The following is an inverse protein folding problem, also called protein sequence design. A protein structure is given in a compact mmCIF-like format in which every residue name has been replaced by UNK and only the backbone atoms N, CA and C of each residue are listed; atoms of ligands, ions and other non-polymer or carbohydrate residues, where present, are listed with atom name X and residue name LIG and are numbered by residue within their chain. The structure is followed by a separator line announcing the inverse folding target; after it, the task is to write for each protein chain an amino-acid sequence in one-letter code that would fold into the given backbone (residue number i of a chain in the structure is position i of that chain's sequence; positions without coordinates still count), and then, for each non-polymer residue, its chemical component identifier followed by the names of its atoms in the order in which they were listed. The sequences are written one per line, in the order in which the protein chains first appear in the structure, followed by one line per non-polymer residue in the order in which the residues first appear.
data_IF_312877778584
#
_entry.id   IF_312877778584
#
_cell.length_a   1.000
_cell.length_b   1.000
_cell.length_c   1.000
_cell.angle_alpha   90.00
_cell.angle_beta   90.00
_cell.angle_gamma   90.00
#
_symmetry.space_group_name_H-M   'P 1'
#
loop_
_entity.id
_entity.type
_entity.pdbx_description
1 polymer ?
#
# COMPACT_ATOMS: atom_id res chain seq x y z
N UNK A 1 9.24 -14.02 -6.80
CA UNK A 1 8.98 -14.18 -4.90
C UNK A 1 7.15 -13.76 -5.23
N UNK A 2 6.87 -14.11 -3.72
CA UNK A 2 5.19 -13.93 -3.83
C UNK A 2 4.90 -12.74 -3.60
N UNK A 3 3.89 -12.06 -3.83
CA UNK A 3 3.34 -10.62 -3.21
C UNK A 3 2.62 -10.31 -2.39
N UNK A 4 3.70 -10.63 -1.26
CA UNK A 4 3.21 -10.25 0.33
C UNK A 4 3.03 -8.63 -0.09
N UNK A 5 2.92 -8.31 1.31
CA UNK A 5 3.24 -7.34 1.84
C UNK A 5 4.50 -6.27 1.83
N UNK A 6 5.22 -7.16 2.79
CA UNK A 6 6.71 -6.82 2.85
C UNK A 6 7.84 -6.99 1.46
N UNK A 7 7.20 -7.96 0.38
CA UNK A 7 7.82 -8.31 -0.48
C UNK A 7 7.54 -6.96 -1.69
N UNK A 8 6.14 -6.64 -1.43
CA UNK A 8 5.88 -5.45 -2.42
C UNK A 8 6.67 -4.14 -2.16
N UNK A 9 6.42 -4.04 -0.71
CA UNK A 9 7.20 -2.58 0.09
C UNK A 9 8.47 -2.48 -0.72
N UNK A 10 9.22 -3.60 -0.55
CA UNK A 10 10.87 -4.10 0.01
C UNK A 10 11.21 -3.54 -1.61
N UNK A 11 9.89 -4.20 -2.55
CA UNK A 11 10.39 -4.44 -4.04
C UNK A 11 10.21 -2.47 -4.24
N UNK A 12 9.37 -2.03 -4.56
CA UNK A 12 8.73 -0.62 -4.51
C UNK A 12 9.61 0.34 -3.74
N UNK A 13 10.01 0.44 -2.47
CA UNK A 13 11.12 1.11 -1.77
C UNK A 13 12.86 1.04 -2.72
N UNK A 14 12.84 -0.32 -3.33
CA UNK A 14 13.90 -0.68 -3.49
C UNK A 14 14.36 0.36 -4.71
N UNK A 15 13.16 0.71 -5.30
CA UNK A 15 13.51 1.76 -6.60
C UNK A 15 14.44 2.80 -6.06
N UNK A 16 13.98 2.75 -4.85
CA UNK A 16 14.79 4.55 -4.36
C UNK A 16 16.25 4.44 -4.32
N UNK A 17 16.89 3.19 -4.11
CA UNK A 17 18.21 2.76 -3.81
C UNK A 17 18.80 2.37 -5.05
N UNK A 18 18.47 1.79 -5.98
CA UNK A 18 18.74 0.92 -7.23
C UNK A 18 19.51 2.27 -7.90
N UNK A 19 20.93 1.68 -7.88
CA UNK A 19 21.94 2.63 -9.03
C UNK A 19 21.98 3.10 -10.14
N UNK A 20 21.32 1.90 -10.70
CA UNK A 20 20.76 1.69 -12.20
C UNK A 20 19.84 2.60 -12.85
N UNK A 21 18.98 3.26 -11.62
CA UNK A 21 17.77 4.12 -11.72
C UNK A 21 18.88 5.64 -11.69
N UNK A 22 18.46 6.30 -12.72
CA UNK A 22 18.98 7.68 -12.53
C UNK A 22 17.70 8.42 -12.17
N UNK A 23 18.33 10.14 -11.51
CA UNK A 23 17.55 11.42 -11.80
C UNK A 23 16.76 11.42 -13.28
N UNK A 24 15.20 11.79 -13.49
CA UNK A 24 14.66 11.91 -14.17
C UNK A 24 14.19 10.56 -15.01
N UNK A 25 14.60 9.53 -14.84
CA UNK A 25 14.14 7.64 -15.66
C UNK A 25 12.80 7.73 -15.44
N UNK A 26 12.37 7.38 -16.21
CA UNK A 26 10.95 7.16 -16.79
C UNK A 26 10.30 5.82 -14.95
N UNK A 27 9.98 6.03 -14.38
CA UNK A 27 9.72 4.69 -13.58
C UNK A 27 7.91 4.30 -13.69
N UNK A 28 7.79 2.88 -13.94
CA UNK A 28 6.21 2.48 -14.33
C UNK A 28 6.12 1.35 -13.16
N UNK A 29 4.86 1.81 -12.45
CA UNK A 29 4.61 0.71 -11.31
C UNK A 29 3.45 0.54 -11.88
N UNK A 30 3.04 -0.66 -12.19
CA UNK A 30 1.64 -1.85 -12.81
C UNK A 30 1.49 -2.32 -11.52
N UNK A 31 -0.08 -2.65 -11.02
CA UNK A 31 -0.58 -3.81 -10.27
C UNK A 31 -1.75 -4.03 -10.79
N UNK A 32 -2.26 -4.97 -10.68
CA UNK A 32 -3.34 -5.91 -10.93
C UNK A 32 -3.86 -6.40 -9.64
N UNK A 33 -5.12 -6.49 -8.87
CA UNK A 33 -5.22 -7.29 -7.65
C UNK A 33 -6.48 -6.33 -6.95
N UNK A 34 -7.11 -6.71 -6.11
CA UNK A 34 -8.32 -6.62 -5.47
C UNK A 34 -7.69 -5.53 -4.56
N UNK A 35 -8.69 -4.26 -4.29
CA UNK A 35 -8.46 -3.44 -3.65
C UNK A 35 -9.40 -3.27 -2.56
N UNK A 36 -9.40 -2.78 -1.68
CA UNK A 36 -10.51 -2.75 -0.83
C UNK A 36 -10.59 -0.91 -0.46
N UNK A 37 -11.81 -0.36 0.30
CA UNK A 37 -12.06 0.64 0.61
C UNK A 37 -12.61 1.01 1.97
N UNK A 38 -11.79 1.74 2.79
CA UNK A 38 -12.16 1.66 4.05
C UNK A 38 -12.69 3.11 4.29
N UNK A 39 -13.68 3.18 5.17
CA UNK A 39 -14.61 3.96 5.83
C UNK A 39 -13.80 5.06 6.66
N UNK A 40 -13.62 5.54 6.84
CA UNK A 40 -13.16 6.49 7.51
C UNK A 40 -14.06 6.90 8.89
N UNK A 41 -13.73 6.26 9.93
CA UNK A 41 -14.12 6.17 11.95
C UNK A 41 -14.18 7.62 11.89
N UNK A 42 -15.08 8.56 11.65
CA UNK A 42 -14.77 9.61 12.11
C UNK A 42 -15.01 9.63 13.80
N UNK A 43 -13.81 10.65 14.48
CA UNK A 43 -13.23 10.51 16.00
C UNK A 43 -14.64 10.48 17.16
N UNK A 44 -16.06 10.65 16.66
CA UNK A 44 -16.99 10.22 17.50
C UNK A 44 -17.47 9.01 17.41
N UNK A 45 -17.34 8.32 16.92
CA UNK A 45 -17.67 6.73 16.82
C UNK A 45 -17.18 5.82 18.12
N UNK A 46 -15.87 6.76 18.74
CA UNK A 46 -14.61 6.20 19.61
C UNK A 46 -15.54 5.99 21.01
N UNK A 47 -16.75 6.12 21.12
CA UNK A 47 -17.71 5.70 21.99
C UNK A 47 -18.61 5.25 22.26
N UNK A 48 -18.40 3.35 21.75
CA UNK A 48 -18.78 2.45 22.05
C UNK A 48 -18.02 1.49 22.36
N UNK A 49 -17.73 1.23 23.67
CA UNK A 49 -16.95 -0.04 24.07
C UNK A 49 -17.90 -1.34 23.56
N UNK A 50 -17.65 -1.92 22.51
CA UNK A 50 -18.64 -2.76 22.00
C UNK A 50 -17.21 -4.30 22.95
N UNK A 51 -17.27 -4.80 24.29
CA UNK A 51 -17.16 -5.58 24.97
C UNK A 51 -17.48 -6.65 23.67
N UNK A 52 -15.90 -7.59 23.38
CA UNK A 52 -16.23 -8.93 23.24
C UNK A 52 -14.62 -9.42 23.79
N UNK A 53 -14.75 -9.81 24.76
CA UNK A 53 -13.64 -10.88 25.44
C UNK A 53 -13.25 -11.72 24.38
N UNK A 54 -11.59 -11.86 23.86
CA UNK A 54 -11.47 -13.16 24.41
C UNK A 54 -9.97 -13.01 24.31
N UNK A 55 -9.58 -13.37 25.09
CA UNK A 55 -7.79 -13.19 25.33
C UNK A 55 -7.64 -14.57 24.73
N UNK A 56 -7.46 -14.60 23.45
CA UNK A 56 -6.63 -15.09 22.54
C UNK A 56 -5.10 -14.44 21.46
N UNK A 57 -3.96 -15.01 22.11
CA UNK A 57 -3.07 -14.23 21.05
C UNK A 57 -3.47 -15.15 19.74
N UNK A 58 -3.84 -14.55 19.12
CA UNK A 58 -3.74 -14.86 17.53
C UNK A 58 -2.99 -13.58 16.66
N UNK A 59 -2.14 -14.03 16.09
CA UNK A 59 -1.36 -13.38 15.06
C UNK A 59 -1.60 -12.42 14.50
N UNK A 60 -1.62 -11.04 14.96
CA UNK A 60 -2.06 -9.95 13.83
C UNK A 60 -2.02 -10.00 12.65
N UNK A 61 -3.44 -10.32 11.75
CA UNK A 61 -3.30 -9.74 10.38
C UNK A 61 -2.37 -9.10 9.84
N UNK A 62 -1.82 -9.30 8.85
CA UNK A 62 -1.26 -8.19 8.40
C UNK A 62 -1.67 -7.36 7.46
N UNK A 63 -1.85 -5.99 7.51
CA UNK A 63 -2.41 -5.03 6.87
C UNK A 63 -2.30 -5.07 5.42
N UNK A 64 -3.34 -4.94 4.85
CA UNK A 64 -3.54 -4.28 3.27
C UNK A 64 -2.54 -3.15 3.10
N UNK A 65 -1.90 -2.99 2.20
CA UNK A 65 -1.31 -1.98 1.18
C UNK A 65 -1.95 -0.65 1.47
N UNK A 66 -2.06 0.34 2.34
CA UNK A 66 -2.78 1.69 2.58
C UNK A 66 -2.77 2.56 1.42
N UNK A 67 -3.33 3.29 0.95
CA UNK A 67 -2.89 4.40 -0.30
C UNK A 67 -2.25 5.31 0.15
N UNK A 68 -1.45 5.79 1.67
CA UNK A 68 -0.85 5.61 2.81
C UNK A 68 0.41 5.79 2.53
N UNK A 69 0.51 4.80 2.53
CA UNK A 69 1.77 3.89 2.43
C UNK A 69 2.63 3.68 1.30
N UNK A 70 1.46 3.63 -0.35
CA UNK A 70 2.03 3.79 -1.32
C UNK A 70 2.47 5.21 -1.61
N UNK A 71 2.00 6.41 -1.09
CA UNK A 71 2.29 7.32 -1.24
C UNK A 71 3.43 8.08 -0.80
N UNK A 72 3.52 7.44 0.44
CA UNK A 72 4.90 7.63 0.99
C UNK A 72 5.77 7.00 0.49
N UNK A 73 6.08 5.72 -0.05
CA UNK A 73 7.03 5.12 -0.90
C UNK A 73 7.26 6.14 -2.12
N UNK A 74 6.09 6.59 -3.12
CA UNK A 74 6.12 7.24 -3.93
C UNK A 74 6.70 8.61 -3.86
N UNK A 75 6.62 9.11 -2.77
CA UNK A 75 7.41 10.53 -2.26
C UNK A 75 8.61 10.54 -2.31
N UNK A 76 9.32 8.96 -1.05
CA UNK A 76 10.78 8.89 -1.63
C UNK A 76 11.46 8.53 -2.64
N UNK A 77 10.60 7.85 -3.35
CA UNK A 77 11.33 7.97 -4.69
C UNK A 77 11.02 9.13 -5.59
N UNK A 78 10.22 9.90 -5.64
CA UNK A 78 10.25 11.00 -6.28
C UNK A 78 11.28 11.87 -6.10
N UNK A 79 12.05 11.76 -3.98
CA UNK A 79 12.62 12.72 -3.82
C UNK A 79 13.96 12.20 -4.26
N UNK A 80 14.62 11.35 -4.35
CA UNK A 80 16.29 10.67 -4.75
C UNK A 80 15.89 10.21 -6.38
N UNK A 81 14.96 10.02 -7.15
CA UNK A 81 15.11 9.51 -8.61
C UNK A 81 14.17 10.15 -9.66
N UNK A 82 13.49 11.47 -8.91
CA UNK A 82 12.26 12.35 -9.83
C UNK A 82 10.96 12.13 -9.97
N UNK A 83 10.03 13.36 -10.08
CA UNK A 83 8.76 13.03 -10.35
C UNK A 83 8.02 12.07 -11.39
N UNK A 84 8.82 11.52 -12.01
CA UNK A 84 8.93 10.81 -13.52
C UNK A 84 7.70 9.62 -13.08
N UNK A 85 7.19 9.25 -12.22
CA UNK A 85 6.34 8.24 -11.85
C UNK A 85 5.77 8.22 -11.89
N UNK A 86 5.14 7.19 -12.62
CA UNK A 86 3.69 6.52 -13.28
C UNK A 86 2.90 5.48 -12.49
N UNK A 87 1.63 5.45 -11.96
CA UNK A 87 1.38 4.26 -11.29
C UNK A 87 0.12 3.84 -11.87
N UNK A 88 0.18 2.95 -12.53
CA UNK A 88 -1.23 2.04 -13.22
C UNK A 88 -1.77 0.99 -12.60
N UNK A 89 -3.50 1.35 -12.37
CA UNK A 89 -3.97 0.29 -11.68
C UNK A 89 -5.31 -0.27 -12.46
N UNK A 90 -5.26 -1.49 -12.39
CA UNK A 90 -6.56 -2.54 -13.06
C UNK A 90 -7.32 -2.89 -11.91
N UNK A 91 -7.96 -2.09 -11.82
CA UNK A 91 -9.26 -2.65 -10.63
C UNK A 91 -10.53 -3.51 -11.67
N UNK A 92 -9.98 -4.79 -10.76
CA UNK A 92 -10.92 -5.66 -11.15
C UNK A 92 -12.23 -5.24 -10.00
N UNK A 93 -13.24 -4.74 -10.24
CA UNK A 93 -14.00 -4.46 -8.87
C UNK A 93 -14.60 -5.64 -9.42
N UNK A 94 -14.60 -6.59 -7.78
CA UNK A 94 -15.73 -7.21 -7.06
C UNK A 94 -16.83 -7.27 -7.92
N UNK A 95 -17.23 -8.07 -8.64
CA UNK A 95 -18.22 -8.15 -9.81
C UNK A 95 -18.94 -9.35 -9.02
N UNK A 96 -19.79 -9.02 -7.76
CA UNK A 96 -21.10 -9.41 -7.35
C UNK A 96 -22.25 -8.55 -8.62
N UNK A 97 -22.57 -9.53 -9.52
CA UNK A 97 -23.29 -9.19 -10.18
C UNK A 97 -24.72 -9.59 -9.39
#
# INVERSE_FOLDING_TARGET
SKPTHANIVNAILGLSTNSDIQHGDNIIIYFAGHGTRYKSLCPMDRASPKSTNSANVSEHPVPDISNREINTILTEIACKKGDHITLDCCHSASATR
#
